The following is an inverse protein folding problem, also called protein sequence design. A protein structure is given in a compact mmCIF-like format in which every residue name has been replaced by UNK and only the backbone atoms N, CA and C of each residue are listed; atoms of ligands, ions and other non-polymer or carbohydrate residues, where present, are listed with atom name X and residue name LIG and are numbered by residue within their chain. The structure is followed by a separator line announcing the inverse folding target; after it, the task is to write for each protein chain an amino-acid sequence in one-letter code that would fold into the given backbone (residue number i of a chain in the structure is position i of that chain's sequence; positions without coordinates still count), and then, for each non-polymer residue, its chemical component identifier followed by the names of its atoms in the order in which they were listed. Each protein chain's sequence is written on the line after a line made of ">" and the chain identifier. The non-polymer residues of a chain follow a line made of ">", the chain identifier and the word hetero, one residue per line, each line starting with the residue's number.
data_IF_748315449480
#
_entry.id   IF_748315449480
#
_cell.length_a   1.000
_cell.length_b   1.000
_cell.length_c   1.000
_cell.angle_alpha   90.00
_cell.angle_beta   90.00
_cell.angle_gamma   90.00
#
_symmetry.space_group_name_H-M   'P 1'
#
loop_
_entity.id
_entity.type
_entity.pdbx_description
1 polymer ?
#
# COMPACT_ATOMS: atom_id res chain seq x y z
N UNK A 1 15.95 -13.07 -20.33
CA UNK A 1 15.60 -13.08 -18.87
C UNK A 1 15.07 -11.81 -18.63
N UNK A 2 13.79 -12.06 -18.05
CA UNK A 2 12.96 -11.16 -17.53
C UNK A 2 13.49 -9.93 -16.75
N UNK A 3 13.45 -8.97 -16.71
CA UNK A 3 13.66 -7.80 -15.81
C UNK A 3 12.56 -7.45 -14.77
N UNK A 4 11.88 -7.74 -13.55
CA UNK A 4 11.17 -7.22 -13.15
C UNK A 4 11.17 -5.51 -13.04
N UNK A 5 10.52 -4.90 -13.03
CA UNK A 5 10.59 -3.34 -12.75
C UNK A 5 9.70 -3.71 -11.22
N UNK A 6 10.55 -3.70 -10.64
CA UNK A 6 9.95 -3.87 -9.11
C UNK A 6 9.85 -2.47 -8.34
N UNK A 7 9.14 -1.68 -7.58
CA UNK A 7 9.16 -0.36 -6.66
C UNK A 7 8.93 -1.11 -5.41
N UNK A 8 9.19 -0.56 -4.41
CA UNK A 8 8.97 -0.32 -3.07
C UNK A 8 8.14 0.57 -2.45
N UNK A 9 6.73 0.36 -1.93
CA UNK A 9 5.66 1.22 -1.62
C UNK A 9 5.90 1.48 -0.04
N UNK A 10 6.35 2.42 0.67
CA UNK A 10 6.67 2.39 2.24
C UNK A 10 5.37 3.32 2.51
N UNK A 11 4.91 3.21 3.52
CA UNK A 11 3.81 4.22 4.11
C UNK A 11 3.16 4.39 5.82
N UNK A 12 2.24 4.37 6.31
CA UNK A 12 1.74 4.38 7.44
C UNK A 12 0.21 4.71 7.54
N UNK A 13 -0.57 4.05 7.95
CA UNK A 13 -1.71 3.96 7.78
C UNK A 13 -1.87 4.29 9.38
N UNK A 14 -3.26 5.37 9.37
CA UNK A 14 -3.53 5.88 10.80
C UNK A 14 -4.84 5.96 10.73
N UNK A 15 -5.66 5.97 12.16
CA UNK A 15 -7.13 6.24 12.39
C UNK A 15 -7.29 7.60 12.03
N UNK A 16 -8.59 7.96 12.33
CA UNK A 16 -8.68 9.45 12.29
C UNK A 16 -7.94 10.52 12.57
N UNK A 17 -7.68 9.85 14.27
CA UNK A 17 -7.28 10.62 15.78
C UNK A 17 -5.60 10.13 15.31
N UNK A 18 -4.77 10.21 14.43
CA UNK A 18 -3.58 9.76 13.95
C UNK A 18 -2.69 9.05 14.28
N UNK A 19 -2.92 7.70 14.92
CA UNK A 19 -2.38 6.28 15.46
C UNK A 19 -2.00 5.78 14.45
N UNK A 20 -1.26 4.96 14.65
CA UNK A 20 -1.03 3.87 13.71
C UNK A 20 -2.22 2.81 13.95
N UNK A 21 -2.70 1.85 12.35
CA UNK A 21 -3.75 1.05 12.64
C UNK A 21 -3.00 -0.27 12.16
N UNK A 22 -2.89 -1.15 13.15
CA UNK A 22 -2.59 -2.47 12.66
C UNK A 22 -3.30 -3.00 11.86
N UNK A 23 -2.56 -4.15 11.23
CA UNK A 23 -3.60 -5.31 10.19
C UNK A 23 -4.29 -4.95 9.44
N UNK A 24 -4.28 -3.32 9.03
CA UNK A 24 -4.73 -2.85 7.57
C UNK A 24 -4.39 -4.03 6.51
N UNK A 25 -5.03 -4.55 5.59
CA UNK A 25 -4.27 -5.17 4.26
C UNK A 25 -4.36 -4.36 3.58
N UNK A 26 -3.33 -4.36 2.70
CA UNK A 26 -2.62 -3.70 1.71
C UNK A 26 -2.37 -4.28 0.44
N UNK A 27 -2.76 -3.82 -0.97
CA UNK A 27 -2.56 -4.73 -1.86
C UNK A 27 -2.79 -3.45 -2.85
N UNK A 28 -2.14 -4.35 -4.31
CA UNK A 28 -2.50 -3.37 -5.50
C UNK A 28 -3.84 -3.66 -5.66
N UNK A 29 -4.94 -3.27 -6.05
CA UNK A 29 -6.02 -3.48 -6.51
C UNK A 29 -5.85 -3.48 -8.22
N UNK A 30 -4.92 -3.06 -8.66
CA UNK A 30 -4.84 -3.56 -10.46
C UNK A 30 -4.12 -4.78 -10.48
N UNK A 31 -3.34 -5.24 -9.68
CA UNK A 31 -2.35 -6.62 -9.90
C UNK A 31 -2.85 -7.39 -8.31
N UNK A 32 -3.71 -8.29 -8.75
CA UNK A 32 -4.03 -8.76 -7.42
C UNK A 32 -3.10 -10.17 -7.48
N UNK A 33 -2.75 -10.31 -8.05
CA UNK A 33 -1.57 -11.31 -8.03
C UNK A 33 0.10 -11.08 -7.38
N UNK A 34 -0.31 -9.73 -7.33
CA UNK A 34 1.08 -9.30 -6.62
C UNK A 34 0.90 -9.84 -5.15
N UNK A 35 -0.48 -9.90 -4.31
CA UNK A 35 -0.15 -10.50 -3.29
C UNK A 35 -0.68 -9.09 -2.17
N UNK A 36 -0.51 -9.12 -1.16
CA UNK A 36 -0.97 -8.17 0.10
C UNK A 36 0.12 -8.07 1.16
N UNK A 37 0.09 -7.09 1.61
CA UNK A 37 0.81 -6.98 3.17
C UNK A 37 -0.15 -6.34 4.23
N UNK A 38 0.60 -6.62 5.33
CA UNK A 38 -0.32 -6.09 6.88
C UNK A 38 0.47 -5.14 7.42
N UNK A 39 -0.72 -3.69 7.56
CA UNK A 39 0.11 -3.00 8.67
C UNK A 39 0.73 -3.62 9.67
N UNK A 40 1.80 -3.04 10.13
CA UNK A 40 2.59 -3.80 11.55
C UNK A 40 1.87 -2.76 12.66
N UNK A 41 2.20 -3.20 14.13
CA UNK A 41 1.31 -2.30 15.10
C UNK A 41 1.24 -1.10 14.92
N UNK A 42 2.80 -0.32 14.14
CA UNK A 42 2.21 1.34 14.70
C UNK A 42 1.59 1.63 13.27
N UNK A 43 1.10 0.65 12.27
CA UNK A 43 0.88 1.14 11.13
C UNK A 43 1.39 1.45 10.21
N UNK A 44 2.55 1.15 10.21
CA UNK A 44 3.90 0.97 8.76
C UNK A 44 3.78 -0.18 7.86
N UNK A 45 3.81 0.01 6.71
CA UNK A 45 3.85 -1.30 5.40
C UNK A 45 4.76 -0.85 4.93
N UNK A 46 5.30 -2.10 3.82
CA UNK A 46 6.13 -2.43 3.32
C UNK A 46 5.25 -2.95 1.84
N UNK A 47 5.40 -2.57 0.70
CA UNK A 47 4.54 -3.36 -0.31
C UNK A 47 5.27 -2.97 -1.74
N UNK A 48 5.87 -4.85 -2.06
CA UNK A 48 6.17 -4.50 -3.63
C UNK A 48 5.13 -4.63 -4.58
N UNK A 49 5.37 -4.29 -5.70
CA UNK A 49 4.58 -3.60 -6.65
C UNK A 49 5.66 -3.38 -7.94
N UNK A 50 4.87 -3.67 -9.18
CA UNK A 50 5.47 -3.36 -10.21
C UNK A 50 5.34 -1.51 -10.76
N UNK A 51 6.66 -1.63 -10.89
CA UNK A 51 6.44 0.33 -11.25
C UNK A 51 6.51 0.43 -12.90
N UNK A 52 6.46 1.68 -13.19
CA UNK A 52 6.15 2.37 -14.50
C UNK A 52 4.93 2.45 -14.65
N UNK A 53 4.11 2.50 -13.75
CA UNK A 53 2.53 2.41 -14.20
C UNK A 53 1.40 2.74 -12.91
N UNK A 54 0.47 2.87 -13.27
CA UNK A 54 -0.97 2.89 -12.09
C UNK A 54 -0.44 2.02 -11.35
N UNK A 55 -1.01 2.26 -9.80
CA UNK A 55 -1.06 1.78 -8.89
C UNK A 55 -2.59 2.26 -8.05
N UNK A 56 -3.33 1.57 -7.86
CA UNK A 56 -4.44 1.54 -7.12
C UNK A 56 -3.94 0.85 -5.30
N UNK A 57 -3.91 1.08 -4.65
CA UNK A 57 -3.19 0.64 -3.50
C UNK A 57 -4.77 0.73 -2.41
N UNK A 58 -5.34 -0.48 -2.33
CA UNK A 58 -6.76 -1.05 -1.10
C UNK A 58 -5.85 -1.27 -0.20
N UNK A 59 -6.71 -0.32 0.74
CA UNK A 59 -6.35 -0.46 2.07
C UNK A 59 -8.26 -1.42 3.09
N UNK A 60 -7.71 -2.34 3.29
CA UNK A 60 -8.98 -2.91 4.55
C UNK A 60 -8.82 -3.34 5.54
N UNK A 61 -10.13 -3.52 6.11
CA UNK A 61 -9.87 -3.72 7.72
C UNK A 61 -11.17 -4.19 8.32
N UNK A 62 -11.80 -4.98 8.76
CA UNK A 62 -13.13 -5.74 8.80
C UNK A 62 -13.29 -4.99 10.20
N UNK A 63 -14.50 -4.08 10.35
CA UNK A 63 -15.93 -4.33 9.55
C UNK A 63 -15.62 -2.87 8.40
N UNK A 64 -14.77 -1.96 8.63
CA UNK A 64 -15.02 -1.26 7.60
C UNK A 64 -14.46 -1.17 6.14
N UNK A 65 -15.57 -0.80 5.47
CA UNK A 65 -15.15 -0.98 3.96
C UNK A 65 -13.44 -0.82 3.38
N UNK A 66 -13.73 -1.06 2.32
CA UNK A 66 -12.24 -1.10 1.67
C UNK A 66 -12.12 0.41 1.18
N UNK A 67 -11.30 0.94 1.27
CA UNK A 67 -10.68 2.03 0.87
C UNK A 67 -9.08 2.65 0.04
N UNK A 68 -9.50 3.45 -1.01
CA UNK A 68 -8.17 2.96 -1.87
C UNK A 68 -7.59 4.34 -2.55
N UNK A 69 -6.29 4.49 -3.10
CA UNK A 69 -5.55 5.36 -3.06
C UNK A 69 -4.93 5.15 -4.77
N UNK A 70 -4.94 6.09 -5.82
CA UNK A 70 -4.13 5.99 -7.14
C UNK A 70 -2.92 6.35 -6.44
N UNK A 71 -1.93 5.65 -7.16
CA UNK A 71 -0.73 6.59 -7.57
C UNK A 71 0.17 6.40 -8.71
N UNK A 72 0.78 6.89 -8.98
CA UNK A 72 1.88 6.59 -10.39
C UNK A 72 3.12 6.26 -9.77
N UNK A 73 3.32 5.20 -10.16
CA UNK A 73 4.88 4.27 -9.58
C UNK A 73 6.35 4.10 -10.42
N UNK A 74 6.99 5.24 -10.45
CA UNK A 74 8.36 5.09 -11.14
C UNK A 74 8.30 3.62 -11.35
N UNK A 75 9.46 3.03 -11.53
CA UNK A 75 10.39 1.72 -11.54
C UNK A 75 11.94 1.89 -10.75
N UNK A 76 11.65 0.69 -10.27
CA UNK A 76 13.29 0.48 -9.69
C UNK A 76 13.34 1.38 -8.72
N UNK A 77 12.22 1.80 -7.91
CA UNK A 77 11.96 2.82 -7.01
C UNK A 77 11.43 2.67 -5.75
N UNK A 78 11.77 3.33 -4.49
CA UNK A 78 11.74 2.82 -2.86
C UNK A 78 10.54 4.39 -2.68
N UNK A 79 9.37 4.39 -3.15
CA UNK A 79 8.60 5.30 -2.33
C UNK A 79 8.16 5.19 -1.12
N UNK A 80 8.81 6.34 -0.33
CA UNK A 80 7.78 7.05 0.57
C UNK A 80 6.25 7.27 0.60
N UNK A 81 6.07 6.95 0.57
CA UNK A 81 4.48 7.63 0.74
C UNK A 81 3.87 7.68 1.81
N UNK A 82 3.86 9.50 2.19
CA UNK A 82 2.54 9.76 3.08
C UNK A 82 2.02 8.61 4.08
N UNK A 83 1.49 9.52 5.07
CA UNK A 83 -0.12 9.13 5.82
C UNK A 83 -1.21 8.83 5.50
N UNK A 84 -1.21 7.38 5.52
CA UNK A 84 -2.52 7.32 4.70
C UNK A 84 -4.06 7.25 6.33
N UNK A 85 -4.97 8.17 6.23
CA UNK A 85 -5.86 8.14 6.93
C UNK A 85 -6.92 7.34 7.03
N UNK A 86 -7.32 6.42 7.75
CA UNK A 86 -7.95 5.50 7.78
C UNK A 86 -9.72 5.70 7.55
N UNK A 87 -10.45 6.23 6.74
CA UNK A 87 -11.97 6.74 7.50
C UNK A 87 -12.59 5.68 8.20
#
# INVERSE_FOLDING_TARGET
>A
MLFRKVSVIRGRVLTPSGQGLRGVRVSNGLALREGFTLTRSDGHFDILVTGGGPVKLKFGKSPFPYQSRNLFVPQNQVMNIFLYKFK
#
